data_IF_312942625633
#
_entry.id   IF_312942625633
#
_cell.length_a   1.000
_cell.length_b   1.000
_cell.length_c   1.000
_cell.angle_alpha   90.00
_cell.angle_beta   90.00
_cell.angle_gamma   90.00
#
_symmetry.space_group_name_H-M   'P 1'
#
loop_
_entity.id
_entity.type
_entity.pdbx_description
1 polymer ?
#
# COMPACT_ATOMS: atom_id res chain seq x y z
N UNK A 1 -27.79 20.37 44.50
CA UNK A 1 -26.39 20.05 43.80
C UNK A 1 -25.67 18.50 44.03
N UNK A 2 -26.30 17.63 44.85
CA UNK A 2 -25.82 16.43 44.93
C UNK A 2 -26.19 15.47 43.54
N UNK A 3 -27.50 15.63 42.83
CA UNK A 3 -28.17 15.14 42.31
C UNK A 3 -27.63 15.09 40.66
N UNK A 4 -27.04 16.30 40.08
CA UNK A 4 -26.52 16.86 38.89
C UNK A 4 -25.74 16.16 38.66
N UNK A 5 -24.44 15.51 39.57
CA UNK A 5 -23.58 15.00 39.35
C UNK A 5 -23.78 13.52 39.14
N UNK A 6 -24.85 13.06 39.87
CA UNK A 6 -25.15 11.66 39.24
C UNK A 6 -25.83 11.67 37.65
N UNK A 7 -26.14 12.76 37.52
CA UNK A 7 -26.74 12.63 36.15
C UNK A 7 -25.59 12.57 35.11
N UNK A 8 -24.66 13.18 35.53
CA UNK A 8 -23.80 13.71 34.15
C UNK A 8 -22.88 12.28 34.30
N UNK A 9 -22.90 11.67 34.96
CA UNK A 9 -22.22 10.32 35.29
C UNK A 9 -22.92 9.23 34.91
N UNK A 10 -24.43 9.45 34.58
CA UNK A 10 -24.90 8.56 33.82
C UNK A 10 -25.22 8.89 32.28
N UNK A 11 -24.84 9.73 31.75
CA UNK A 11 -25.03 10.29 30.84
C UNK A 11 -23.36 10.05 30.05
N UNK A 12 -22.23 10.26 31.12
CA UNK A 12 -21.30 9.55 30.04
C UNK A 12 -21.05 8.34 29.68
N UNK A 13 -21.56 7.66 31.39
CA UNK A 13 -21.62 6.42 31.01
C UNK A 13 -22.16 5.45 29.11
N UNK A 14 -22.93 5.95 29.15
CA UNK A 14 -24.04 5.64 27.79
C UNK A 14 -22.95 5.95 26.50
N UNK A 15 -21.99 6.60 26.38
CA UNK A 15 -21.16 6.41 24.79
C UNK A 15 -20.00 5.71 24.46
N UNK A 16 -19.95 4.62 25.19
CA UNK A 16 -18.60 3.88 25.43
C UNK A 16 -19.03 2.41 24.58
N UNK A 17 -20.28 2.36 24.17
CA UNK A 17 -21.10 1.08 23.55
C UNK A 17 -20.90 0.78 22.19
N UNK A 18 -20.30 1.74 21.16
CA UNK A 18 -20.75 1.35 19.86
C UNK A 18 -19.65 1.64 19.12
N UNK A 19 -18.51 0.19 19.33
CA UNK A 19 -17.16 0.58 18.65
C UNK A 19 -17.08 -1.06 18.47
N UNK A 20 -17.88 -1.64 17.84
CA UNK A 20 -17.21 -3.32 17.25
C UNK A 20 -16.73 -2.84 15.75
N UNK A 21 -15.31 -2.39 16.10
CA UNK A 21 -14.29 -2.60 14.91
C UNK A 21 -14.05 -3.48 14.85
N UNK A 22 -14.02 -4.72 13.99
CA UNK A 22 -13.46 -5.86 13.76
C UNK A 22 -12.09 -5.22 13.59
N UNK A 23 -11.22 -5.72 14.89
CA UNK A 23 -10.22 -5.96 15.13
C UNK A 23 -9.63 -7.05 14.37
N UNK A 24 -8.25 -7.15 14.02
CA UNK A 24 -7.27 -7.87 12.73
C UNK A 24 -8.02 -9.39 13.95
N UNK A 25 -8.17 -10.61 13.33
CA UNK A 25 -8.59 -11.71 13.74
C UNK A 25 -7.39 -12.82 14.66
N UNK A 26 -7.30 -12.65 15.72
CA UNK A 26 -6.37 -13.27 16.31
C UNK A 26 -5.92 -14.63 15.75
N UNK A 27 -6.54 -15.57 14.62
CA UNK A 27 -6.61 -16.72 14.19
C UNK A 27 -5.22 -16.30 13.45
N UNK A 28 -3.95 -17.69 14.12
CA UNK A 28 -2.58 -17.56 13.24
C UNK A 28 -3.29 -18.42 12.09
N UNK A 29 -2.93 -17.78 10.80
CA UNK A 29 -2.50 -19.19 9.85
C UNK A 29 -1.50 -19.55 9.40
N UNK A 30 -0.34 -19.09 9.71
CA UNK A 30 0.66 -19.84 9.08
C UNK A 30 2.01 -18.98 10.05
N UNK A 31 2.59 -20.31 10.41
CA UNK A 31 4.03 -19.85 11.88
C UNK A 31 4.61 -20.68 10.92
N UNK A 32 5.73 -20.37 10.93
CA UNK A 32 7.12 -20.80 10.05
C UNK A 32 8.35 -19.98 11.28
N UNK A 33 8.72 -20.87 12.14
CA UNK A 33 9.64 -20.03 13.52
C UNK A 33 9.31 -18.71 13.76
N UNK A 34 10.01 -17.74 13.99
CA UNK A 34 9.35 -16.83 14.59
C UNK A 34 8.44 -16.07 13.81
N UNK A 35 8.16 -16.35 12.13
CA UNK A 35 7.91 -15.59 11.48
C UNK A 35 5.74 -16.28 11.91
N UNK A 36 5.02 -15.09 12.18
CA UNK A 36 3.65 -15.63 12.50
C UNK A 36 2.82 -14.63 11.25
N UNK A 37 1.80 -14.80 11.23
CA UNK A 37 0.68 -14.47 10.23
C UNK A 37 -0.33 -14.96 10.48
N UNK A 38 -1.11 -13.81 10.58
CA UNK A 38 -2.59 -13.96 11.01
C UNK A 38 -3.25 -14.50 9.78
N UNK A 39 -4.75 -14.98 9.32
CA UNK A 39 -5.74 -15.44 8.76
C UNK A 39 -6.18 -14.38 8.09
N UNK A 40 -6.39 -13.06 8.53
CA UNK A 40 -6.68 -11.88 7.44
C UNK A 40 -5.58 -11.62 6.62
N UNK A 41 -4.25 -11.27 7.08
CA UNK A 41 -2.82 -10.84 6.54
C UNK A 41 -2.72 -11.66 5.42
N UNK A 42 -3.07 -13.34 5.82
CA UNK A 42 -2.52 -14.33 4.56
C UNK A 42 -3.74 -14.47 3.34
N UNK A 43 -4.79 -13.86 3.63
CA UNK A 43 -5.87 -13.75 2.85
C UNK A 43 -5.59 -12.59 2.24
N UNK A 44 -5.52 -11.28 2.66
CA UNK A 44 -4.69 -10.38 1.74
C UNK A 44 -3.62 -10.16 0.90
N UNK A 45 -2.83 -11.05 1.08
CA UNK A 45 -1.90 -11.20 0.65
C UNK A 45 -2.08 -12.17 -1.08
N UNK A 46 -2.86 -12.70 -0.42
CA UNK A 46 -3.74 -14.41 -1.39
C UNK A 46 -4.12 -13.50 -2.70
N UNK A 47 -5.20 -12.43 -1.67
CA UNK A 47 -6.22 -11.76 -2.74
C UNK A 47 -5.68 -11.06 -3.74
N UNK A 48 -4.30 -10.63 -3.32
CA UNK A 48 -3.51 -9.18 -4.51
C UNK A 48 -2.44 -10.24 -4.72
N UNK A 49 -2.31 -11.89 -5.33
CA UNK A 49 -1.66 -12.28 -5.36
C UNK A 49 -1.86 -13.13 -7.35
N UNK A 50 -0.98 -13.24 -7.78
CA UNK A 50 -1.53 -14.14 -9.31
C UNK A 50 -2.00 -15.71 -9.05
N UNK A 51 -2.13 -15.99 -7.87
CA UNK A 51 -2.19 -17.44 -8.03
C UNK A 51 -4.27 -17.17 -8.23
N UNK A 52 -4.31 -18.61 -8.87
CA UNK A 52 -5.83 -18.48 -8.83
C UNK A 52 -6.55 -19.24 -7.72
N UNK A 53 -8.04 -18.32 -7.29
CA UNK A 53 -8.34 -18.19 -6.27
C UNK A 53 -9.43 -19.37 -6.30
N UNK A 54 -8.66 -20.73 -6.02
CA UNK A 54 -9.32 -21.58 -5.92
C UNK A 54 -8.26 -22.35 -4.81
N UNK A 55 -8.53 -23.80 -4.34
CA UNK A 55 -7.93 -24.22 -3.13
C UNK A 55 -6.41 -24.94 -3.97
N UNK A 56 -6.35 -25.22 -5.08
CA UNK A 56 -4.71 -26.21 -5.33
C UNK A 56 -4.21 -24.63 -5.58
N UNK A 57 -4.13 -23.50 -5.58
CA UNK A 57 -3.93 -21.98 -5.97
C UNK A 57 -3.30 -21.67 -4.73
N UNK A 58 -4.50 -21.48 -3.58
CA UNK A 58 -3.66 -21.29 -2.10
C UNK A 58 -3.05 -22.64 -1.47
N UNK A 59 -3.12 -23.49 -1.60
CA UNK A 59 -2.21 -24.69 -1.12
C UNK A 59 -0.93 -24.18 -1.54
N UNK A 60 -0.36 -23.95 -3.14
CA UNK A 60 0.20 -23.60 -3.88
C UNK A 60 1.08 -22.14 -3.04
N UNK A 61 0.31 -21.23 -3.41
CA UNK A 61 0.50 -19.75 -2.43
C UNK A 61 0.99 -20.25 -1.00
N UNK A 62 0.26 -21.13 -0.56
CA UNK A 62 1.15 -21.18 0.91
C UNK A 62 2.22 -22.07 1.12
N UNK A 63 2.79 -23.17 0.17
CA UNK A 63 3.80 -23.91 0.33
C UNK A 63 4.90 -22.92 -0.44
N UNK A 64 4.58 -21.52 -1.38
CA UNK A 64 5.50 -20.69 -2.13
C UNK A 64 5.90 -19.55 -0.96
N UNK A 65 5.01 -19.58 -0.33
CA UNK A 65 5.46 -18.48 0.97
C UNK A 65 6.13 -19.05 1.89
N UNK A 66 5.84 -20.28 2.62
CA UNK A 66 6.98 -21.15 3.18
C UNK A 66 8.48 -21.09 3.33
N UNK A 67 8.45 -21.69 1.78
CA UNK A 67 9.44 -21.97 1.22
C UNK A 67 10.46 -20.49 0.88
N UNK A 68 9.74 -19.50 0.75
CA UNK A 68 10.24 -18.13 0.84
C UNK A 68 11.21 -17.22 2.64
N UNK A 69 10.27 -17.66 3.33
CA UNK A 69 10.70 -17.36 4.78
C UNK A 69 11.79 -17.96 5.00
N UNK A 70 11.58 -19.41 4.56
CA UNK A 70 12.59 -20.22 5.09
C UNK A 70 14.10 -19.93 4.66
N UNK A 71 14.18 -19.40 3.08
CA UNK A 71 15.48 -18.86 2.62
C UNK A 71 16.03 -17.72 3.17
N UNK A 72 14.50 -16.41 3.58
CA UNK A 72 15.34 -15.31 4.09
C UNK A 72 15.78 -15.60 6.02
N UNK A 73 15.46 -16.51 6.13
CA UNK A 73 15.91 -16.50 7.63
C UNK A 73 17.06 -17.33 7.55
N UNK A 74 17.46 -17.95 6.34
CA UNK A 74 18.58 -18.76 6.04
C UNK A 74 19.67 -17.63 5.79
N UNK A 75 19.45 -16.78 4.77
CA UNK A 75 19.65 -15.18 4.40
C UNK A 75 20.30 -14.54 5.69
N UNK A 76 19.45 -14.43 6.96
CA UNK A 76 19.88 -13.73 7.38
C UNK A 76 20.90 -14.45 8.62
N UNK A 77 20.84 -15.70 8.92
CA UNK A 77 21.78 -16.40 9.09
C UNK A 77 23.32 -16.49 8.92
N UNK A 78 23.22 -16.11 6.99
CA UNK A 78 24.19 -16.03 6.73
C UNK A 78 24.66 -14.42 6.97
N UNK A 79 24.04 -13.66 7.35
CA UNK A 79 24.58 -12.48 7.36
C UNK A 79 24.37 -11.27 6.27
N UNK A 80 23.63 -12.16 5.69
CA UNK A 80 23.30 -11.53 3.82
C UNK A 80 22.80 -10.05 3.96
N UNK A 81 22.11 -9.52 5.24
CA UNK A 81 20.99 -8.60 5.68
C UNK A 81 22.05 -7.37 5.94
N UNK A 82 23.43 -7.36 6.32
CA UNK A 82 24.93 -6.81 6.81
C UNK A 82 25.65 -6.25 6.14
N UNK A 83 25.65 -7.27 4.39
CA UNK A 83 26.65 -7.04 3.82
C UNK A 83 26.32 -5.71 3.51
N UNK A 84 27.80 -4.89 3.23
CA UNK A 84 28.00 -3.33 2.88
C UNK A 84 27.06 -2.90 1.27
N UNK A 85 27.09 -3.68 0.28
CA UNK A 85 26.65 -3.84 -0.90
C UNK A 85 25.13 -3.63 -0.32
N UNK A 86 24.45 -5.14 -0.02
CA UNK A 86 23.06 -5.32 0.23
C UNK A 86 22.52 -3.80 1.15
N UNK A 87 22.99 -3.30 2.38
CA UNK A 87 22.82 -2.22 3.00
C UNK A 87 22.53 -0.76 2.10
N UNK A 88 23.09 -0.78 0.98
CA UNK A 88 23.56 0.43 0.24
C UNK A 88 22.51 0.03 -0.81
N UNK A 89 22.35 -0.60 -1.39
CA UNK A 89 21.31 -1.54 -2.02
C UNK A 89 19.75 -0.58 -1.31
N UNK A 90 19.64 -0.95 -0.22
CA UNK A 90 18.63 -0.62 0.50
C UNK A 90 18.44 0.59 0.78
N UNK A 91 19.27 1.23 0.68
CA UNK A 91 19.50 2.80 1.03
C UNK A 91 19.29 3.24 -0.09
N UNK A 92 19.54 3.01 -0.83
CA UNK A 92 19.34 3.30 -2.81
C UNK A 92 17.64 3.28 -2.83
N UNK A 93 17.02 2.06 -2.44
CA UNK A 93 15.63 2.03 -2.74
C UNK A 93 14.86 2.81 -1.58
N UNK A 94 15.23 2.74 -0.31
CA UNK A 94 14.55 4.06 0.77
C UNK A 94 14.37 5.53 -0.48
N UNK A 95 15.59 5.71 -0.34
CA UNK A 95 15.87 7.32 -1.18
C UNK A 95 14.55 7.42 -2.67
N UNK A 96 14.20 6.43 -3.14
CA UNK A 96 14.33 6.20 -4.75
C UNK A 96 12.70 6.71 -4.56
N UNK A 97 12.12 5.43 -3.71
CA UNK A 97 10.39 5.19 -2.67
C UNK A 97 10.43 6.62 -2.36
N UNK A 98 10.57 7.28 -1.24
CA UNK A 98 10.67 8.47 -0.89
C UNK A 98 10.24 9.32 -1.72
N UNK A 99 11.17 9.22 -2.83
CA UNK A 99 11.59 10.66 -3.48
C UNK A 99 9.76 10.42 -4.51
N UNK A 100 9.71 9.38 -5.25
CA UNK A 100 8.68 9.08 -6.22
C UNK A 100 7.40 9.72 -5.53
N UNK A 101 7.53 9.00 -3.94
CA UNK A 101 6.28 9.53 -2.97
C UNK A 101 5.70 10.74 -3.00
N UNK A 102 7.13 11.48 -2.42
CA UNK A 102 6.73 13.11 -1.98
C UNK A 102 6.61 13.47 -3.54
N UNK A 103 7.04 13.28 -4.64
CA UNK A 103 6.94 14.07 -6.16
C UNK A 103 4.93 13.60 -6.44
N UNK A 104 4.85 12.57 -5.80
CA UNK A 104 3.14 11.73 -6.47
C UNK A 104 2.22 12.65 -5.58
N UNK A 105 2.57 13.09 -4.42
CA UNK A 105 1.91 14.01 -3.73
C UNK A 105 1.92 15.13 -3.96
N UNK A 106 2.48 15.84 -3.91
CA UNK A 106 2.58 17.09 -4.85
C UNK A 106 2.47 17.79 -5.58
N UNK A 107 2.39 16.99 -6.81
CA UNK A 107 1.82 16.48 -8.36
C UNK A 107 0.24 16.31 -7.57
N UNK A 108 -0.12 15.72 -7.19
CA UNK A 108 -1.55 15.69 -6.94
C UNK A 108 -2.16 16.88 -6.51
N UNK A 109 -1.40 17.67 -5.18
CA UNK A 109 -1.47 18.93 -4.72
C UNK A 109 -1.64 20.01 -5.91
N UNK A 110 -0.68 20.26 -6.59
CA UNK A 110 -0.74 21.01 -7.93
C UNK A 110 -1.62 20.90 -8.60
N UNK A 111 -2.08 19.66 -9.72
CA UNK A 111 -2.93 19.24 -9.95
C UNK A 111 -4.31 19.87 -9.73
N UNK A 112 -4.42 19.96 -8.68
CA UNK A 112 -6.08 20.97 -7.87
C UNK A 112 -5.45 22.56 -8.81
N UNK A 113 -4.45 23.05 -9.08
CA UNK A 113 -3.92 24.48 -9.20
C UNK A 113 -4.01 24.73 -10.55
N UNK A 114 -3.69 23.51 -11.12
CA UNK A 114 -2.94 23.88 -12.57
C UNK A 114 -4.47 23.40 -13.34
N UNK A 115 -5.00 24.78 -13.76
CA UNK A 115 -6.14 24.49 -15.07
C UNK A 115 -5.95 24.77 -16.48
N UNK A 116 -5.64 23.80 -16.94
CA UNK A 116 -5.29 23.53 -18.66
C UNK A 116 -6.69 23.91 -19.20
N UNK A 117 -6.60 24.86 -20.14
CA UNK A 117 -7.78 25.74 -21.55
C UNK A 117 -7.85 24.14 -22.58
N UNK A 118 -9.16 24.19 -23.56
CA UNK A 118 -9.04 23.57 -24.39
C UNK A 118 -8.15 24.36 -25.82
N UNK A 119 -8.17 25.88 -25.59
CA UNK A 119 -7.24 26.73 -26.63
C UNK A 119 -5.53 26.28 -26.18
N UNK A 120 -5.42 26.22 -25.09
CA UNK A 120 -4.04 25.83 -24.99
C UNK A 120 -3.74 24.35 -25.40
N UNK A 121 -4.48 23.64 -25.01
CA UNK A 121 -4.32 22.30 -25.94
C UNK A 121 -4.33 22.08 -27.43
N UNK A 122 -5.23 22.45 -28.32
CA UNK A 122 -5.19 22.96 -29.32
C UNK A 122 -4.15 23.55 -29.99
N UNK A 123 -3.38 24.74 -29.29
CA UNK A 123 -1.97 25.79 -29.85
C UNK A 123 -1.45 24.49 -29.30
N UNK A 124 -1.05 24.58 -28.56
CA UNK A 124 0.08 23.23 -28.65
C UNK A 124 0.21 22.13 -29.71
N UNK A 125 -0.87 21.09 -29.71
CA UNK A 125 -1.35 20.36 -30.74
C UNK A 125 -0.71 20.83 -32.25
N UNK A 126 -1.45 21.69 -32.56
CA UNK A 126 -1.05 22.54 -33.80
C UNK A 126 0.52 22.94 -33.79
N UNK A 127 0.78 23.18 -32.86
CA UNK A 127 2.81 23.22 -33.19
C UNK A 127 3.31 21.89 -32.93
N UNK A 128 2.89 20.93 -32.91
CA UNK A 128 3.62 19.35 -32.93
C UNK A 128 3.43 18.82 -34.28
N UNK A 129 2.33 19.74 -34.88
CA UNK A 129 2.09 18.83 -36.47
C UNK A 129 2.42 19.99 -37.03
N UNK A 130 2.74 21.04 -36.93
CA UNK A 130 3.98 21.82 -37.60
C UNK A 130 5.47 21.57 -37.32
N UNK A 131 5.59 20.75 -36.41
CA UNK A 131 7.06 19.94 -36.03
C UNK A 131 7.20 18.40 -36.71
N UNK A 132 6.29 18.41 -37.46
CA UNK A 132 6.57 16.63 -37.79
C UNK A 132 6.16 15.54 -36.50
N UNK A 133 5.60 16.10 -35.32
CA UNK A 133 5.61 15.29 -34.15
C UNK A 133 3.99 15.07 -33.98
N UNK A 134 3.16 15.50 -34.96
CA UNK A 134 1.45 14.74 -34.46
C UNK A 134 1.44 15.00 -36.14
N UNK A 135 0.17 14.38 -36.13
CA UNK A 135 -0.53 14.35 -37.44
C UNK A 135 -1.99 14.30 -37.43
N UNK A 136 -2.67 15.29 -38.56
CA UNK A 136 -4.20 15.66 -38.27
C UNK A 136 -4.11 17.09 -37.78
N UNK A 137 -5.77 17.29 -37.02
CA UNK A 137 -6.20 18.32 -36.21
C UNK A 137 -6.37 17.84 -35.10
N UNK A 138 -6.69 18.57 -34.10
CA UNK A 138 -7.14 18.23 -32.24
C UNK A 138 -8.83 17.79 -32.76
N UNK A 139 -9.15 16.85 -32.42
CA UNK A 139 -10.73 16.71 -32.44
C UNK A 139 -10.86 16.57 -31.19
N UNK A 140 -12.40 16.94 -29.85
CA UNK A 140 -12.23 16.66 -28.82
C UNK A 140 -13.04 15.34 -28.80
#
# INVERSE_FOLDING_TARGET
MRNHIVFWLILFGLIFTIGCAKGPSETTAVRVNEFVMSADEFQEQFDNSDYPANKEGKEKFLKDLISRKLLLQEAEQMGLDKEPEFLKEVERFWEKTLLKNIIYRKSKELAGEVSVYEDEIRAQYEKMVDKGAAEGSYEE
#
